data_IF_041264740386
#
_entry.id   IF_041264740386
#
_cell.length_a   1.000
_cell.length_b   1.000
_cell.length_c   1.000
_cell.angle_alpha   90.00
_cell.angle_beta   90.00
_cell.angle_gamma   90.00
#
_symmetry.space_group_name_H-M   'P 1'
#
loop_
_entity.id
_entity.type
_entity.pdbx_description
1 polymer ?
#
# COMPACT_ATOMS: atom_id res chain seq x y z
N UNK A 1 12.22 -5.21 -11.89
CA UNK A 1 12.06 -4.53 -10.46
C UNK A 1 12.05 -2.85 -10.46
N UNK A 2 10.64 -2.60 -10.07
CA UNK A 2 10.89 -1.11 -9.74
C UNK A 2 10.88 -1.21 -8.49
N UNK A 3 11.97 -0.17 -7.78
CA UNK A 3 12.46 0.39 -6.90
C UNK A 3 11.75 0.40 -5.47
N UNK A 4 11.75 0.13 -4.41
CA UNK A 4 10.39 0.36 -3.48
C UNK A 4 11.22 1.42 -2.67
N UNK A 5 10.74 2.49 -3.15
CA UNK A 5 11.34 4.03 -2.39
C UNK A 5 9.59 4.40 -2.34
N UNK A 6 8.95 4.94 -1.12
CA UNK A 6 8.10 6.07 -0.69
C UNK A 6 8.25 6.14 0.82
N UNK A 7 8.07 7.19 1.18
CA UNK A 7 7.78 8.27 2.31
C UNK A 7 6.62 8.85 1.88
N UNK A 8 6.28 8.60 0.72
CA UNK A 8 5.23 9.68 0.16
C UNK A 8 4.66 9.02 -0.34
N UNK A 9 2.89 8.49 -0.10
CA UNK A 9 2.19 7.70 -0.59
C UNK A 9 1.01 8.56 -1.31
N UNK A 10 0.20 9.00 -2.85
CA UNK A 10 -0.59 9.33 -3.20
C UNK A 10 -1.16 8.74 -4.50
N UNK A 11 -2.72 8.70 -3.84
CA UNK A 11 -3.58 8.07 -5.15
C UNK A 11 -4.48 9.46 -5.95
N UNK A 12 -4.14 9.21 -7.05
CA UNK A 12 -5.46 10.15 -7.97
C UNK A 12 -5.89 9.91 -8.81
N UNK A 13 -7.31 10.36 -8.39
CA UNK A 13 -8.31 9.78 -9.02
C UNK A 13 -8.98 10.73 -10.06
N UNK A 14 -9.33 10.57 -11.53
CA UNK A 14 -9.95 11.66 -12.22
C UNK A 14 -10.94 10.62 -13.05
N UNK A 15 -12.15 11.34 -12.79
CA UNK A 15 -13.68 10.45 -13.35
C UNK A 15 -14.16 11.84 -14.39
N UNK A 16 -14.86 10.82 -15.70
CA UNK A 16 -15.14 11.62 -16.48
C UNK A 16 -15.42 10.71 -17.53
N UNK A 17 -16.24 11.07 -18.63
CA UNK A 17 -16.56 10.87 -20.03
C UNK A 17 -15.35 9.80 -20.53
N UNK A 18 -15.40 9.00 -21.30
CA UNK A 18 -14.35 8.17 -21.80
C UNK A 18 -13.56 8.92 -22.24
N UNK A 19 -14.26 9.50 -23.35
CA UNK A 19 -13.00 10.49 -24.27
C UNK A 19 -12.43 11.57 -24.10
N UNK A 20 -13.00 12.39 -22.64
CA UNK A 20 -12.62 13.19 -21.94
C UNK A 20 -10.86 12.45 -21.35
N UNK A 21 -11.84 11.67 -20.58
CA UNK A 21 -10.31 10.86 -19.88
C UNK A 21 -9.25 10.35 -21.20
N UNK A 22 -9.52 10.14 -22.00
CA UNK A 22 -8.50 10.01 -23.41
C UNK A 22 -7.91 10.65 -23.69
N UNK A 23 -8.26 11.55 -23.72
CA UNK A 23 -7.62 13.20 -24.11
C UNK A 23 -6.89 13.49 -23.03
N UNK A 24 -7.55 14.10 -21.71
CA UNK A 24 -6.53 14.21 -20.41
C UNK A 24 -4.96 13.45 -20.12
N UNK A 25 -5.63 11.97 -20.55
CA UNK A 25 -4.55 11.03 -20.38
C UNK A 25 -3.13 11.20 -21.41
N UNK A 26 -3.72 11.42 -22.35
CA UNK A 26 -2.60 11.76 -23.17
C UNK A 26 -2.08 13.33 -23.75
N UNK A 27 -2.65 13.74 -22.96
CA UNK A 27 -1.77 15.27 -22.15
C UNK A 27 -0.94 15.19 -21.32
N UNK A 28 -1.07 14.43 -19.89
CA UNK A 28 -0.60 14.19 -18.90
C UNK A 28 1.08 13.52 -18.86
N UNK A 29 0.62 12.31 -20.30
CA UNK A 29 1.74 11.55 -20.44
C UNK A 29 3.33 12.03 -20.67
N UNK A 30 2.99 12.94 -21.64
CA UNK A 30 4.29 13.76 -21.24
C UNK A 30 4.58 14.79 -20.34
N UNK A 31 4.25 15.10 -19.46
CA UNK A 31 4.39 15.58 -18.44
C UNK A 31 4.70 14.91 -17.22
N UNK A 32 3.89 13.82 -17.14
CA UNK A 32 4.85 12.85 -16.21
C UNK A 32 6.21 12.29 -16.66
N UNK A 33 6.32 12.30 -17.83
CA UNK A 33 7.85 11.72 -18.21
C UNK A 33 8.99 12.51 -17.76
N UNK A 34 8.38 14.10 -18.18
CA UNK A 34 9.52 15.29 -17.75
C UNK A 34 9.39 15.71 -16.23
N UNK A 35 8.57 15.61 -15.53
CA UNK A 35 8.47 15.78 -14.45
C UNK A 35 8.87 14.78 -12.93
N UNK A 36 8.17 13.38 -13.58
CA UNK A 36 8.45 12.66 -12.25
C UNK A 36 8.79 11.60 -12.26
N UNK A 37 10.04 12.19 -13.00
CA UNK A 37 11.03 10.78 -13.09
C UNK A 37 12.07 9.51 -11.97
N UNK A 38 11.76 10.48 -10.67
CA UNK A 38 11.99 9.89 -9.71
C UNK A 38 10.89 9.25 -8.86
N UNK A 39 9.56 9.27 -9.05
CA UNK A 39 8.24 9.00 -8.32
C UNK A 39 8.23 7.13 -9.57
N UNK A 40 7.78 6.38 -8.67
CA UNK A 40 6.93 5.28 -8.98
C UNK A 40 5.67 5.57 -8.95
N UNK A 41 4.95 5.52 -10.48
CA UNK A 41 4.02 5.55 -10.45
C UNK A 41 3.24 4.50 -11.90
N UNK A 42 2.02 4.00 -11.02
CA UNK A 42 1.36 3.01 -11.62
C UNK A 42 -0.10 3.86 -11.55
N UNK A 43 -0.53 3.62 -13.10
CA UNK A 43 -1.55 4.20 -13.52
C UNK A 43 -2.10 2.82 -14.17
N UNK A 44 -4.01 3.02 -13.95
CA UNK A 44 -4.82 1.98 -13.90
C UNK A 44 -6.10 3.03 -14.77
N UNK A 45 -6.87 2.11 -15.47
CA UNK A 45 -8.08 2.93 -15.96
C UNK A 45 -9.54 1.95 -16.59
N UNK A 46 -10.39 2.39 -15.88
CA UNK A 46 -11.79 1.83 -15.84
C UNK A 46 -12.39 2.84 -16.82
N UNK A 47 -13.97 2.37 -17.38
CA UNK A 47 -14.40 3.33 -18.28
C UNK A 47 -14.71 4.32 -17.98
N UNK A 48 -14.71 4.79 -16.87
CA UNK A 48 -15.15 6.58 -16.62
C UNK A 48 -14.15 6.87 -15.26
N UNK A 49 -13.05 6.57 -15.13
CA UNK A 49 -11.83 6.84 -14.56
C UNK A 49 -10.74 6.65 -14.60
N UNK A 50 -10.09 7.59 -13.94
CA UNK A 50 -8.33 7.27 -14.45
C UNK A 50 -7.89 7.41 -13.02
N UNK A 51 -6.99 6.17 -12.23
CA UNK A 51 -6.65 6.40 -11.14
C UNK A 51 -4.91 6.50 -11.61
N UNK A 52 -4.21 6.78 -10.75
CA UNK A 52 -2.31 7.07 -10.84
C UNK A 52 -2.29 6.36 -9.31
N UNK A 53 -1.23 5.41 -8.77
CA UNK A 53 -0.99 5.68 -7.87
C UNK A 53 0.54 5.76 -7.41
N UNK A 54 1.14 6.55 -6.87
CA UNK A 54 2.59 7.24 -6.73
C UNK A 54 2.48 7.28 -5.29
N UNK A 55 4.44 6.82 -5.81
CA UNK A 55 5.09 6.22 -4.94
C UNK A 55 6.37 7.20 -4.84
N UNK A 56 6.48 8.22 -3.89
CA UNK A 56 8.00 8.88 -4.20
C UNK A 56 8.83 9.32 -3.02
N UNK A 57 9.77 9.24 -3.42
CA UNK A 57 11.04 10.10 -2.09
C UNK A 57 10.64 11.77 -1.80
N UNK A 58 10.37 12.16 -2.65
CA UNK A 58 10.14 13.62 -2.62
C UNK A 58 9.13 14.64 -2.66
N UNK A 59 7.75 14.07 -2.70
CA UNK A 59 6.35 14.74 -2.71
C UNK A 59 5.61 13.94 -3.64
N UNK A 60 4.26 14.18 -4.00
CA UNK A 60 3.43 14.56 -5.31
C UNK A 60 3.79 15.00 -6.52
N UNK A 61 3.76 14.62 -7.42
CA UNK A 61 4.24 15.41 -8.57
C UNK A 61 2.75 16.52 -8.95
N UNK A 62 2.72 16.98 -8.43
CA UNK A 62 1.32 18.31 -8.38
C UNK A 62 1.28 18.94 -10.18
N UNK A 63 2.87 19.41 -10.25
CA UNK A 63 2.64 20.47 -11.52
C UNK A 63 1.85 19.46 -12.61
N UNK A 64 2.51 18.59 -12.81
CA UNK A 64 1.79 17.90 -14.22
C UNK A 64 -0.08 17.52 -14.28
N UNK A 65 -0.17 17.08 -13.06
CA UNK A 65 -1.94 17.08 -12.98
C UNK A 65 -2.31 18.54 -12.65
N UNK A 66 -2.05 19.18 -12.19
CA UNK A 66 -2.27 20.79 -12.59
C UNK A 66 -2.25 21.09 -14.05
N UNK A 67 -1.05 21.77 -14.14
CA UNK A 67 -1.07 21.80 -15.98
C UNK A 67 -2.51 21.06 -16.88
N UNK A 68 -2.38 19.78 -16.64
CA UNK A 68 -2.97 18.79 -17.21
C UNK A 68 -4.49 19.44 -17.08
N UNK A 69 -4.63 19.48 -15.39
CA UNK A 69 -6.04 20.31 -15.12
C UNK A 69 -6.83 21.49 -16.11
N UNK A 70 -5.73 22.65 -16.51
CA UNK A 70 -5.95 23.42 -17.32
C UNK A 70 -6.05 23.50 -18.07
N UNK A 71 -5.42 22.18 -19.20
CA UNK A 71 -6.23 21.99 -20.34
C UNK A 71 -7.53 21.38 -20.59
N UNK A 72 -7.63 20.52 -19.51
CA UNK A 72 -9.31 19.39 -20.08
C UNK A 72 -10.08 20.42 -18.05
N UNK A 73 -10.95 21.59 -18.52
CA UNK A 73 -11.36 22.29 -17.48
C UNK A 73 -12.62 21.84 -16.55
N UNK A 74 -13.26 20.38 -17.43
CA UNK A 74 -14.52 19.86 -16.84
C UNK A 74 -13.93 19.27 -16.53
N UNK A 75 -12.72 18.45 -15.89
CA UNK A 75 -12.46 17.51 -15.05
C UNK A 75 -11.77 17.52 -13.55
N UNK A 76 -12.02 16.96 -12.51
CA UNK A 76 -12.17 17.49 -11.35
C UNK A 76 -10.70 15.94 -11.16
N UNK A 77 -10.25 16.51 -10.80
CA UNK A 77 -8.70 15.49 -9.63
C UNK A 77 -8.68 15.42 -8.66
N UNK A 78 -9.47 14.29 -7.97
CA UNK A 78 -9.26 14.38 -6.63
C UNK A 78 -8.06 13.68 -6.17
N UNK A 79 -6.99 14.08 -5.55
CA UNK A 79 -6.17 13.78 -4.63
C UNK A 79 -5.98 13.25 -3.24
N UNK A 80 -5.28 12.01 -3.01
CA UNK A 80 -4.92 11.66 -1.61
C UNK A 80 -4.11 11.43 -1.25
N UNK A 81 -3.43 12.31 -0.09
CA UNK A 81 -1.91 11.66 0.31
C UNK A 81 -1.10 11.37 1.36
N UNK A 82 0.03 10.87 2.02
CA UNK A 82 0.46 10.31 3.12
C UNK A 82 1.60 10.60 3.13
N UNK A 83 2.29 11.19 4.11
CA UNK A 83 3.41 11.60 4.48
C UNK A 83 4.08 11.24 5.49
N UNK A 84 5.02 10.35 5.67
CA UNK A 84 5.13 9.65 6.94
C UNK A 84 5.99 10.15 7.62
N UNK A 85 7.35 10.99 6.57
CA UNK A 85 8.21 11.90 7.00
C UNK A 85 7.95 12.76 8.21
N UNK A 86 6.79 13.74 7.59
CA UNK A 86 6.31 14.69 8.34
C UNK A 86 5.04 14.22 9.08
N UNK A 87 4.62 13.21 9.34
CA UNK A 87 3.33 12.77 10.02
C UNK A 87 2.62 13.19 9.53
N UNK A 88 2.04 13.64 8.32
CA UNK A 88 1.05 14.30 7.56
C UNK A 88 0.08 13.31 6.78
N UNK A 89 -1.39 13.51 6.60
CA UNK A 89 -2.17 13.46 5.44
C UNK A 89 -2.99 14.61 4.83
N UNK A 90 -2.82 14.71 3.98
CA UNK A 90 -4.01 15.43 3.29
C UNK A 90 -5.17 14.90 1.77
N UNK A 91 -5.48 15.58 1.52
CA UNK A 91 -6.66 15.50 0.20
C UNK A 91 -6.87 17.08 -0.18
N UNK A 92 -6.90 16.79 -1.83
CA UNK A 92 -6.78 18.24 -2.76
C UNK A 92 -7.94 17.43 -3.78
N UNK A 93 -8.62 18.71 -4.07
CA UNK A 93 -8.98 18.76 -5.29
C UNK A 93 -8.56 20.06 -6.27
N UNK A 94 -8.21 18.96 -7.70
CA UNK A 94 -7.69 20.07 -8.61
C UNK A 94 -8.92 20.54 -10.02
N UNK A 95 -9.23 21.60 -10.05
CA UNK A 95 -10.18 22.06 -10.90
C UNK A 95 -9.57 22.85 -11.98
N UNK A 96 -9.56 22.91 -13.21
CA UNK A 96 -9.12 24.15 -13.94
C UNK A 96 -7.71 24.54 -13.53
N UNK A 97 -6.84 23.69 -13.35
CA UNK A 97 -5.56 24.28 -13.20
C UNK A 97 -5.50 24.91 -11.68
N UNK A 98 -6.37 24.88 -10.62
CA UNK A 98 -6.92 25.56 -9.71
C UNK A 98 -6.68 24.45 -8.45
N UNK A 99 -6.30 24.25 -7.48
CA UNK A 99 -6.40 23.59 -6.15
C UNK A 99 -7.82 24.34 -5.52
N UNK A 100 -8.70 23.75 -5.65
CA UNK A 100 -10.13 23.87 -4.96
C UNK A 100 -10.44 23.53 -3.67
N UNK A 101 -9.55 22.32 -3.67
CA UNK A 101 -10.11 22.09 -2.20
C UNK A 101 -8.81 21.45 -1.54
N UNK A 102 -8.10 22.20 -0.24
CA UNK A 102 -7.18 21.34 0.31
C UNK A 102 -7.56 21.13 1.86
N UNK A 103 -7.59 19.57 2.28
CA UNK A 103 -6.85 19.21 3.67
C UNK A 103 -5.59 18.89 4.01
N UNK A 104 -5.11 18.76 5.44
CA UNK A 104 -4.15 18.37 5.61
C UNK A 104 -4.57 18.19 7.03
N UNK A 105 -4.14 16.70 7.60
CA UNK A 105 -4.39 16.29 8.92
C UNK A 105 -3.55 16.04 8.97
N UNK A 106 -2.48 15.88 10.65
CA UNK A 106 -1.93 14.75 11.08
C UNK A 106 -2.14 13.50 11.10
N UNK A 107 -1.26 12.79 10.83
CA UNK A 107 -1.49 11.23 11.21
C UNK A 107 -1.73 11.07 12.20
N UNK A 108 -2.99 10.14 12.58
CA UNK A 108 -3.19 9.50 13.97
C UNK A 108 -2.36 9.46 14.77
N UNK A 109 -1.82 9.67 15.73
CA UNK A 109 -0.86 9.05 16.85
C UNK A 109 -0.97 7.52 17.00
N UNK A 110 -0.44 6.16 16.48
CA UNK A 110 -0.20 5.00 16.53
C UNK A 110 -1.00 4.59 17.92
N UNK A 111 -2.33 4.21 17.87
CA UNK A 111 -2.82 3.61 19.38
C UNK A 111 -2.56 1.96 19.11
N UNK A 112 -2.22 1.73 20.75
CA UNK A 112 -1.72 0.07 20.46
C UNK A 112 -2.77 -0.41 20.34
N UNK A 113 -4.02 -0.39 19.65
CA UNK A 113 -4.88 -0.99 19.15
C UNK A 113 -5.02 -1.42 17.68
N UNK A 114 -3.88 -1.07 16.74
CA UNK A 114 -3.68 -1.44 15.54
C UNK A 114 -3.22 -3.24 15.42
N UNK A 115 -4.35 -3.94 14.74
CA UNK A 115 -3.98 -5.24 14.35
C UNK A 115 -2.68 -5.43 13.71
N UNK A 116 -1.51 -5.76 13.93
CA UNK A 116 -0.49 -6.32 12.90
C UNK A 116 -0.31 -7.28 13.47
N UNK A 117 0.49 -7.96 11.95
CA UNK A 117 1.26 -9.27 12.22
C UNK A 117 2.75 -8.72 11.81
N UNK A 118 3.90 -8.88 11.97
CA UNK A 118 5.07 -9.41 11.87
C UNK A 118 5.67 -10.41 12.28
N UNK A 119 6.29 -11.12 10.78
CA UNK A 119 7.20 -12.89 10.87
C UNK A 119 8.87 -12.16 10.25
N UNK A 120 9.88 -12.77 10.89
CA UNK A 120 10.77 -12.48 9.76
C UNK A 120 11.72 -13.81 10.55
N UNK A 121 12.55 -13.65 9.37
CA UNK A 121 13.97 -15.30 9.90
C UNK A 121 14.74 -14.99 10.62
N UNK A 122 15.79 -15.32 11.11
CA UNK A 122 16.67 -15.17 12.12
C UNK A 122 17.46 -14.48 11.36
N UNK A 123 17.75 -13.89 10.49
CA UNK A 123 19.04 -13.04 9.78
C UNK A 123 18.50 -11.61 9.82
N UNK A 124 17.00 -11.46 10.31
CA UNK A 124 16.49 -9.98 9.96
C UNK A 124 15.58 -10.35 8.81
N UNK A 125 15.22 -10.82 7.92
CA UNK A 125 14.37 -10.84 6.75
C UNK A 125 13.06 -10.92 6.96
N UNK A 126 12.74 -10.10 6.26
CA UNK A 126 11.18 -9.27 6.47
C UNK A 126 10.52 -10.69 5.20
N UNK A 127 9.85 -11.99 6.45
CA UNK A 127 8.97 -12.68 5.61
C UNK A 127 7.73 -12.46 5.16
N UNK A 128 7.08 -12.12 6.39
CA UNK A 128 5.44 -11.08 6.60
C UNK A 128 4.92 -10.44 7.44
N UNK A 129 4.87 -9.08 7.11
CA UNK A 129 4.55 -8.08 7.85
C UNK A 129 2.94 -7.63 7.17
N UNK A 130 1.80 -7.89 8.21
CA UNK A 130 0.79 -6.58 7.18
C UNK A 130 0.00 -6.23 8.58
N UNK A 131 -1.04 -5.13 8.48
CA UNK A 131 -1.50 -4.27 9.26
C UNK A 131 -2.99 -4.58 8.43
N UNK A 132 -3.82 -4.32 9.50
CA UNK A 132 -5.42 -4.96 8.79
C UNK A 132 -6.61 -3.85 9.88
N UNK A 133 -7.48 -3.67 9.15
CA UNK A 133 -9.08 -3.60 9.94
C UNK A 133 -10.09 -4.30 9.39
N UNK A 134 -11.21 -4.09 10.34
CA UNK A 134 -12.54 -4.55 9.76
C UNK A 134 -13.80 -3.77 9.24
N UNK A 135 -13.79 -4.39 7.94
CA UNK A 135 -14.49 -2.60 6.96
C UNK A 135 -16.20 -3.57 7.33
N UNK A 136 -16.08 -5.09 7.57
CA UNK A 136 -17.20 -5.63 7.79
C UNK A 136 -17.64 -6.64 8.67
N UNK A 137 -18.46 -7.38 8.84
CA UNK A 137 -19.02 -8.70 9.95
C UNK A 137 -18.16 -9.76 9.79
N UNK A 138 -17.77 -9.77 7.78
CA UNK A 138 -16.86 -11.13 7.79
C UNK A 138 -15.73 -10.81 6.57
N UNK A 139 -15.34 -8.87 7.06
CA UNK A 139 -14.52 -8.51 5.51
C UNK A 139 -13.26 -7.50 6.21
N UNK A 140 -12.22 -8.09 5.78
CA UNK A 140 -11.15 -7.46 6.62
C UNK A 140 -10.41 -7.22 5.74
N UNK A 141 -9.59 -5.61 5.42
CA UNK A 141 -9.02 -4.94 4.51
C UNK A 141 -7.79 -4.61 4.95
N UNK A 142 -6.52 -4.35 4.71
CA UNK A 142 -5.52 -4.16 4.86
C UNK A 142 -3.93 -3.63 3.92
N UNK A 143 -2.83 -4.02 4.42
CA UNK A 143 -1.81 -3.87 3.47
C UNK A 143 -0.96 -4.95 4.22
N UNK A 144 -0.08 -5.79 3.23
CA UNK A 144 0.72 -7.15 4.04
C UNK A 144 1.90 -6.85 2.73
N UNK A 145 3.16 -7.03 3.61
CA UNK A 145 4.53 -6.86 3.03
C UNK A 145 5.27 -8.08 3.00
N UNK A 146 6.13 -8.02 2.70
CA UNK A 146 6.96 -9.13 2.28
C UNK A 146 8.95 -8.08 2.18
N UNK A 147 9.90 -8.71 2.21
CA UNK A 147 11.57 -8.35 1.44
C UNK A 147 11.28 -7.75 0.32
N UNK A 148 10.63 -8.37 -0.78
CA UNK A 148 10.53 -7.78 -2.07
C UNK A 148 9.07 -7.71 -2.55
N UNK A 149 7.55 -8.11 -2.03
CA UNK A 149 6.26 -7.67 -2.28
C UNK A 149 5.57 -6.34 -1.34
N UNK A 150 4.69 -5.98 -1.98
CA UNK A 150 3.75 -5.47 -1.12
C UNK A 150 2.10 -5.38 -1.72
N UNK A 151 1.16 -5.54 -0.68
CA UNK A 151 0.15 -5.59 -1.17
C UNK A 151 -1.19 -4.92 -0.56
N UNK A 152 -2.07 -3.49 -1.01
CA UNK A 152 -3.30 -3.73 -0.34
C UNK A 152 -4.35 -4.98 -0.51
N UNK A 153 -4.90 -5.43 0.88
CA UNK A 153 -5.81 -7.03 0.47
C UNK A 153 -7.22 -6.59 1.00
N UNK A 154 -7.75 -7.09 0.39
CA UNK A 154 -9.15 -8.11 0.98
C UNK A 154 -9.59 -9.50 1.44
N UNK A 155 -9.67 -9.54 2.66
CA UNK A 155 -10.30 -11.00 2.36
C UNK A 155 -11.67 -11.04 3.40
N UNK A 156 -12.62 -11.83 2.52
CA UNK A 156 -14.02 -11.67 3.02
C UNK A 156 -14.66 -13.39 2.95
N UNK A 157 -15.30 -13.73 4.21
CA UNK A 157 -15.74 -14.80 4.47
C UNK A 157 -17.50 -15.06 3.34
N UNK A 158 -17.35 -15.64 2.22
CA UNK A 158 -18.79 -15.56 1.87
C UNK A 158 -19.50 -16.95 2.30
N UNK A 159 -20.56 -16.82 3.45
CA UNK A 159 -20.96 -17.53 4.67
C UNK A 159 -21.59 -18.48 4.03
N UNK A 160 -22.82 -17.92 3.16
CA UNK A 160 -23.81 -18.68 1.71
C UNK A 160 -22.99 -20.06 1.28
N UNK A 161 -21.30 -19.61 0.86
CA UNK A 161 -20.74 -20.38 -0.48
C UNK A 161 -19.89 -20.98 0.91
N UNK A 162 -19.84 -21.28 1.86
CA UNK A 162 -18.75 -21.82 2.73
C UNK A 162 -17.44 -21.56 2.30
N UNK A 163 -17.08 -20.60 1.76
CA UNK A 163 -15.92 -20.16 0.86
C UNK A 163 -14.85 -18.71 1.39
N UNK A 164 -14.21 -18.41 0.94
CA UNK A 164 -13.48 -17.00 1.72
C UNK A 164 -12.87 -16.66 -0.13
N UNK A 165 -13.09 -15.84 -0.22
CA UNK A 165 -12.52 -14.25 -1.08
C UNK A 165 -11.71 -14.04 -0.57
N UNK A 166 -10.28 -13.80 -1.26
CA UNK A 166 -9.05 -13.16 -1.07
C UNK A 166 -9.04 -12.42 -2.49
N UNK A 167 -8.77 -11.10 -2.35
CA UNK A 167 -8.28 -10.05 -2.84
C UNK A 167 -6.72 -9.32 -3.37
N UNK A 168 -6.02 -8.97 -3.91
CA UNK A 168 -5.26 -8.18 -3.98
C UNK A 168 -4.80 -7.41 -4.79
N UNK A 169 -4.42 -6.02 -4.46
CA UNK A 169 -3.44 -5.49 -5.63
C UNK A 169 -2.33 -6.08 -6.13
N UNK A 170 -1.82 -5.45 -7.36
CA UNK A 170 -0.43 -5.60 -8.05
C UNK A 170 0.41 -4.80 -8.52
N UNK A 171 0.55 -3.40 -7.13
CA UNK A 171 1.25 -2.43 -7.91
C UNK A 171 0.57 -1.03 -8.33
N UNK A 172 -0.91 -1.29 -8.74
CA UNK A 172 -1.98 -0.18 -8.81
C UNK A 172 -2.54 -0.44 -7.35
N UNK A 173 -3.75 0.47 -7.62
CA UNK A 173 -4.88 1.45 -6.47
C UNK A 173 -6.26 0.36 -7.44
N UNK A 174 -6.01 -1.07 -7.59
CA UNK A 174 -7.33 -2.14 -7.79
C UNK A 174 -7.04 -3.49 -7.86
N UNK A 175 -8.05 -3.34 -7.48
CA UNK A 175 -7.97 -5.61 -7.18
C UNK A 175 -7.70 -6.15 -8.23
N UNK A 176 -6.52 -6.51 -8.90
CA UNK A 176 -5.66 -7.19 -9.98
C UNK A 176 -5.70 -8.60 -9.40
N UNK A 177 -5.77 -9.07 -8.52
CA UNK A 177 -5.55 -10.96 -8.10
C UNK A 177 -6.99 -11.07 -7.03
N UNK A 178 -7.29 -12.12 -7.59
CA UNK A 178 -8.44 -12.82 -7.13
C UNK A 178 -7.97 -14.59 -6.42
N UNK A 179 -8.49 -14.74 -5.18
CA UNK A 179 -8.75 -16.66 -4.93
C UNK A 179 -9.97 -16.45 -4.33
N UNK A 180 -10.41 -17.32 -4.84
CA UNK A 180 -11.06 -18.35 -4.29
C UNK A 180 -11.11 -19.55 -3.53
N UNK A 181 -11.29 -19.38 -2.32
CA UNK A 181 -10.97 -20.64 -1.29
C UNK A 181 -12.21 -21.34 -0.39
N UNK A 182 -12.18 -22.74 -1.03
CA UNK A 182 -13.45 -23.47 -0.41
C UNK A 182 -13.12 -23.67 0.61
N UNK A 183 -14.41 -24.60 1.17
CA UNK A 183 -13.88 -25.47 2.92
C UNK A 183 -13.29 -25.97 3.04
N UNK A 184 -12.74 -26.67 2.20
CA UNK A 184 -11.58 -27.86 2.11
C UNK A 184 -10.09 -27.02 1.98
N UNK A 185 -10.02 -25.81 1.77
CA UNK A 185 -8.94 -25.21 1.27
C UNK A 185 -8.06 -25.06 0.24
N UNK A 186 -8.81 -25.63 -0.83
CA UNK A 186 -8.40 -25.64 -2.14
C UNK A 186 -8.97 -23.86 -2.63
N UNK A 187 -7.68 -23.81 -3.37
CA UNK A 187 -7.80 -21.65 -3.65
C UNK A 187 -7.53 -22.40 -5.25
N UNK A 188 -8.78 -21.37 -6.16
CA UNK A 188 -8.49 -20.83 -7.22
C UNK A 188 -8.15 -19.51 -8.02
N UNK A 189 -7.28 -19.46 -8.28
CA UNK A 189 -6.44 -18.18 -8.40
C UNK A 189 -6.99 -17.81 -9.86
N UNK A 190 -7.43 -16.35 -9.80
CA UNK A 190 -7.24 -15.57 -11.10
C UNK A 190 -7.02 -14.04 -11.09
N UNK A 191 -6.59 -13.66 -11.95
CA UNK A 191 -6.07 -12.34 -12.73
C UNK A 191 -7.04 -11.79 -13.20
N UNK A 192 -7.68 -10.20 -12.40
CA UNK A 192 -8.95 -9.76 -12.92
C UNK A 192 -8.57 -8.69 -14.10
N UNK A 193 -9.16 -9.18 -14.84
CA UNK A 193 -9.06 -8.45 -16.06
C UNK A 193 -10.66 -7.68 -16.89
N UNK A 194 -10.94 -6.89 -16.84
CA UNK A 194 -10.09 -5.15 -16.12
C UNK A 194 -10.34 -5.76 -14.69
N UNK A 195 -8.84 -5.02 -14.05
CA UNK A 195 -8.68 -4.66 -12.70
C UNK A 195 -10.49 -4.23 -12.02
N UNK A 196 -10.77 -4.60 -10.97
CA UNK A 196 -11.40 -3.90 -10.22
C UNK A 196 -11.32 -2.64 -9.18
N UNK A 197 -11.72 -1.64 -8.99
CA UNK A 197 -12.04 -0.34 -8.52
C UNK A 197 -11.77 -0.87 -7.33
N UNK A 198 -11.13 -0.06 -6.03
CA UNK A 198 -11.37 -0.20 -5.14
C UNK A 198 -12.23 0.99 -4.58
N UNK A 199 -12.74 0.36 -3.44
CA UNK A 199 -13.99 1.92 -2.67
C UNK A 199 -13.07 2.84 -2.29
N UNK A 200 -13.11 3.86 -2.29
CA UNK A 200 -12.17 5.42 -1.99
C UNK A 200 -12.30 5.06 -0.48
N UNK A 201 -13.19 4.74 0.25
CA UNK A 201 -13.25 5.09 1.98
C UNK A 201 -12.22 4.02 2.39
N UNK A 202 -12.06 2.46 1.84
CA UNK A 202 -11.58 1.26 1.81
C UNK A 202 -10.30 1.41 1.51
N UNK A 203 -9.98 2.08 0.55
CA UNK A 203 -8.84 2.57 -0.54
C UNK A 203 -8.00 3.69 1.11
N UNK A 204 -8.15 4.46 1.37
CA UNK A 204 -7.95 5.77 2.56
C UNK A 204 -7.72 5.12 3.49
N UNK A 205 -8.58 4.45 3.80
CA UNK A 205 -8.32 3.59 5.26
C UNK A 205 -7.15 2.65 5.36
N UNK A 206 -7.26 1.55 4.26
CA UNK A 206 -5.77 0.69 4.04
C UNK A 206 -4.77 1.51 4.31
N UNK A 207 -5.14 3.05 3.17
CA UNK A 207 -3.63 3.54 2.93
C UNK A 207 -2.96 3.90 4.20
N UNK A 208 -3.49 4.89 4.74
CA UNK A 208 -3.43 5.53 6.40
C UNK A 208 -2.81 4.18 7.44
N UNK A 209 -3.49 3.12 7.55
CA UNK A 209 -3.25 2.09 8.11
C UNK A 209 -1.44 1.24 7.43
N UNK A 210 -1.60 1.54 6.33
CA UNK A 210 -0.41 0.93 5.53
C UNK A 210 0.83 2.08 6.08
N UNK A 211 0.84 3.13 5.91
CA UNK A 211 1.56 4.60 6.20
C UNK A 211 2.01 4.43 7.67
N UNK A 212 0.31 4.26 8.48
CA UNK A 212 1.30 4.37 9.96
C UNK A 212 2.09 3.29 10.34
N UNK A 213 1.77 2.23 9.68
CA UNK A 213 2.85 0.78 9.89
C UNK A 213 3.77 0.72 9.04
N UNK A 214 4.27 1.21 7.95
CA UNK A 214 5.57 1.41 7.74
C UNK A 214 6.13 2.50 8.47
N UNK A 215 5.41 3.63 8.80
CA UNK A 215 6.42 5.01 9.10
C UNK A 215 6.84 4.07 10.91
N UNK A 216 6.05 2.95 11.72
CA UNK A 216 6.98 2.77 12.91
C UNK A 216 7.25 1.30 13.12
N UNK A 217 7.18 0.62 11.45
CA UNK A 217 8.23 -0.38 11.54
C UNK A 217 8.91 -0.97 10.61
N UNK A 218 9.00 -0.23 9.66
CA UNK A 218 10.03 -0.65 8.51
C UNK A 218 10.68 0.80 7.89
N UNK A 219 11.68 0.05 7.25
CA UNK A 219 12.27 1.33 6.37
C UNK A 219 12.98 0.39 4.86
N UNK A 220 12.89 1.35 3.96
CA UNK A 220 13.09 0.40 2.35
C UNK A 220 14.71 1.01 2.28
N UNK A 221 15.25 0.01 1.27
CA UNK A 221 16.96 0.08 0.62
C UNK A 221 16.35 1.28 -0.24
N UNK A 222 15.80 1.80 -0.29
CA UNK A 222 15.96 2.56 -1.83
C UNK A 222 15.32 4.17 -1.30
N UNK A 223 14.82 3.73 0.17
CA UNK A 223 14.60 5.69 0.62
C UNK A 223 16.06 6.17 0.85
N UNK A 224 15.95 7.56 0.78
CA UNK A 224 17.03 8.70 1.16
C UNK A 224 18.02 8.40 1.58
N UNK A 225 19.51 8.36 1.56
CA UNK A 225 20.34 8.19 2.24
C UNK A 225 20.54 8.26 3.93
N UNK A 226 20.15 10.06 3.81
CA UNK A 226 20.02 10.74 5.05
C UNK A 226 19.03 9.93 6.31
N UNK A 227 17.77 9.32 5.73
CA UNK A 227 17.44 8.80 6.47
C UNK A 227 17.41 7.31 6.90
N UNK A 228 17.87 6.42 5.97
CA UNK A 228 18.81 5.04 6.31
C UNK A 228 20.08 4.52 6.63
N UNK A 229 20.62 5.24 6.76
CA UNK A 229 22.12 5.43 7.16
C UNK A 229 22.30 4.80 8.46
N UNK A 230 21.57 5.09 9.31
CA UNK A 230 21.68 4.37 10.53
C UNK A 230 21.15 3.14 10.88
N UNK A 231 19.73 2.95 10.35
CA UNK A 231 19.45 1.71 10.56
C UNK A 231 20.33 0.32 9.34
N UNK A 232 21.07 0.99 8.18
CA UNK A 232 22.13 0.37 7.62
C UNK A 232 23.54 0.23 8.40
N UNK A 233 24.01 1.26 9.40
CA UNK A 233 24.82 0.84 10.12
C UNK A 233 24.88 -0.57 11.20
N UNK A 234 23.20 0.13 11.51
CA UNK A 234 22.78 -1.24 12.63
C UNK A 234 22.80 -2.47 12.32
N UNK A 235 22.09 -2.29 10.81
CA UNK A 235 22.00 -4.12 10.43
C UNK A 235 23.32 -4.44 10.01
N UNK A 236 24.42 -3.58 9.85
CA UNK A 236 25.67 -4.03 9.02
C UNK A 236 26.54 -4.57 10.59
N UNK A 237 26.24 -3.94 11.67
CA UNK A 237 27.10 -4.37 13.07
C UNK A 237 26.48 -5.25 13.08
N UNK A 238 24.68 -5.73 13.42
CA UNK A 238 24.53 -6.97 13.77
C UNK A 238 24.64 -8.44 12.91
N UNK A 239 24.93 -7.63 12.19
CA UNK A 239 25.09 -9.14 10.71
C UNK A 239 23.75 -9.85 9.63
N UNK A 240 22.81 -8.34 10.06
CA UNK A 240 21.70 -8.75 9.39
C UNK A 240 21.78 -8.68 7.85
N UNK A 241 21.04 -9.26 7.40
CA UNK A 241 21.12 -9.18 5.62
C UNK A 241 20.06 -7.92 5.63
N UNK A 242 20.46 -7.11 4.48
CA UNK A 242 19.86 -5.64 3.83
C UNK A 242 19.11 -6.12 2.51
N UNK A 243 17.56 -6.11 2.83
CA UNK A 243 16.55 -6.70 1.47
C UNK A 243 15.92 -5.35 0.94
N UNK A 244 15.20 -5.30 0.44
CA UNK A 244 14.31 -3.94 -0.37
C UNK A 244 13.40 -3.04 0.67
N UNK A 245 12.75 -4.28 1.89
CA UNK A 245 11.86 -3.90 2.73
C UNK A 245 12.58 -4.68 3.75
N UNK A 246 12.82 -3.73 5.03
CA UNK A 246 13.59 -4.70 5.83
C UNK A 246 12.64 -3.67 7.19
N UNK A 247 12.42 -4.64 8.12
CA UNK A 247 12.05 -3.99 9.54
C UNK A 247 13.19 -3.32 10.61
N UNK A 248 12.93 -1.96 10.75
CA UNK A 248 13.84 -1.41 11.78
C UNK A 248 14.28 -2.00 13.33
N UNK A 249 15.56 -1.68 13.06
CA UNK A 249 16.53 -2.25 14.27
C UNK A 249 15.85 -2.62 15.31
N UNK A 250 15.59 -1.09 16.29
CA UNK A 250 14.61 -1.65 17.24
C UNK A 250 13.29 -2.29 17.45
N UNK A 251 12.52 -2.85 16.24
CA UNK A 251 11.22 -2.99 16.33
C UNK A 251 12.05 -4.49 16.41
N UNK A 252 12.66 -4.80 15.58
CA UNK A 252 13.30 -6.09 15.65
C UNK A 252 14.01 -6.45 16.59
N UNK A 253 14.94 -5.86 17.73
CA UNK A 253 15.37 -5.85 19.27
C UNK A 253 13.84 -6.31 19.85
N UNK A 254 12.93 -5.58 19.89
CA UNK A 254 11.85 -5.90 20.72
C UNK A 254 11.06 -7.29 20.24
N UNK A 255 11.15 -7.42 19.11
CA UNK A 255 10.55 -8.99 18.74
C UNK A 255 11.13 -10.16 19.06
N UNK A 256 12.88 -10.19 18.90
CA UNK A 256 13.69 -10.85 19.64
C UNK A 256 13.67 -11.13 21.32
N UNK A 257 13.44 -9.95 22.03
CA UNK A 257 13.45 -10.31 23.59
C UNK A 257 11.99 -10.99 23.87
N UNK A 258 10.90 -11.18 22.92
CA UNK A 258 9.81 -12.06 22.95
C UNK A 258 9.58 -13.03 22.99
N UNK A 259 10.24 -13.52 21.27
CA UNK A 259 10.58 -14.72 20.87
C UNK A 259 11.06 -15.67 21.43
N UNK A 260 12.28 -16.20 22.22
CA UNK A 260 12.93 -17.28 21.88
C UNK A 260 13.02 -18.08 20.82
N UNK A 261 12.67 -18.05 19.61
CA UNK A 261 13.00 -18.91 18.41
C UNK A 261 13.41 -18.79 16.96
N UNK A 262 13.41 -19.94 16.24
CA UNK A 262 14.15 -19.74 14.97
C UNK A 262 13.37 -18.57 13.74
N UNK A 263 11.79 -18.18 14.36
CA UNK A 263 11.14 -17.62 13.74
C UNK A 263 10.59 -16.82 14.60
N UNK A 264 10.46 -15.18 14.35
CA UNK A 264 10.52 -14.25 15.26
C UNK A 264 9.16 -13.68 14.72
N UNK A 265 7.48 -13.94 15.48
CA UNK A 265 6.70 -13.20 15.10
C UNK A 265 6.16 -12.00 16.08
N UNK A 266 4.86 -11.39 16.14
CA UNK A 266 3.92 -10.91 17.13
C UNK A 266 2.95 -10.61 16.26
N UNK A 267 1.98 -10.93 16.90
CA UNK A 267 0.68 -10.10 16.71
C UNK A 267 0.21 -8.93 17.80
N UNK A 268 -0.17 -7.99 17.22
CA UNK A 268 -0.76 -6.77 18.03
C UNK A 268 -1.85 -7.49 18.60
N UNK A 269 -2.04 -6.41 20.06
CA UNK A 269 -3.39 -6.88 20.67
C UNK A 269 -4.64 -6.71 19.70
N UNK A 270 -6.08 -7.26 20.05
CA UNK A 270 -7.00 -7.67 19.38
C UNK A 270 -6.90 -8.00 17.58
N UNK A 271 -5.93 -8.54 17.28
CA UNK A 271 -5.71 -9.71 16.39
C UNK A 271 -5.75 -10.95 16.06
N UNK A 272 -5.98 -11.39 17.71
CA UNK A 272 -6.45 -13.37 17.67
C UNK A 272 -7.79 -13.33 16.89
N UNK A 273 -8.63 -12.52 16.77
CA UNK A 273 -9.87 -12.42 16.27
C UNK A 273 -9.82 -12.96 14.54
N UNK A 274 -8.31 -12.55 14.24
CA UNK A 274 -8.09 -12.57 12.57
C UNK A 274 -7.11 -13.26 12.48
N UNK A 275 -6.33 -13.73 13.19
CA UNK A 275 -5.15 -15.35 12.73
C UNK A 275 -5.47 -15.94 11.64
N UNK A 276 -6.73 -15.93 11.09
CA UNK A 276 -6.82 -16.83 9.73
C UNK A 276 -6.86 -15.61 9.08
N UNK A 277 -6.66 -14.52 8.90
CA UNK A 277 -6.28 -13.35 8.26
C UNK A 277 -4.86 -13.75 7.61
N UNK A 278 -4.09 -13.84 8.59
CA UNK A 278 -2.79 -13.93 8.34
C UNK A 278 -2.63 -15.45 7.85
N UNK A 279 -3.14 -16.13 8.23
CA UNK A 279 -2.79 -17.98 7.36
C UNK A 279 -3.49 -17.95 6.09
N UNK A 280 -4.44 -17.09 5.65
CA UNK A 280 -4.52 -16.97 4.68
C UNK A 280 -4.02 -16.26 3.64
N UNK A 281 -3.34 -15.07 4.08
CA UNK A 281 -2.49 -14.49 3.03
C UNK A 281 -0.98 -15.28 3.25
N UNK A 282 -0.74 -15.70 4.23
CA UNK A 282 0.52 -16.46 4.18
C UNK A 282 0.56 -17.39 3.28
N UNK A 283 -0.76 -18.41 2.68
CA UNK A 283 -0.81 -19.32 2.34
C UNK A 283 -1.31 -19.29 0.59
N UNK A 284 -2.20 -18.10 1.11
CA UNK A 284 -2.53 -18.06 -0.84
C UNK A 284 -1.63 -16.47 -1.71
N UNK A 285 -1.77 -16.03 -0.74
CA UNK A 285 -0.88 -14.01 -1.64
C UNK A 285 0.46 -14.78 -1.94
N UNK A 286 1.10 -15.08 -0.08
CA UNK A 286 2.74 -15.32 -0.65
C UNK A 286 3.19 -16.71 -1.51
N UNK A 287 2.46 -17.74 -2.17
CA UNK A 287 2.32 -19.00 -2.79
C UNK A 287 2.61 -18.04 -4.21
N UNK A 288 3.14 -18.55 -4.57
CA UNK A 288 3.59 -17.85 -6.51
C UNK A 288 3.16 -18.44 -7.15
N UNK A 289 1.51 -18.03 -7.37
CA UNK A 289 0.62 -18.52 -8.46
C UNK A 289 1.01 -17.70 -9.59
N UNK A 290 1.13 -18.62 -10.56
CA UNK A 290 1.58 -17.94 -12.31
C UNK A 290 0.08 -17.41 -12.72
#
# INVERSE_FOLDING_TARGET
MSAMSALFHASIRIEGAPDDLAAFKASLAPLLLEHAATANITESQSDCALSYDVKAAGGIPFPPFVIASEMHPALAIAVSWINTEANLRGAATIVNGALTEQKVDALPDGDSSSRFFVATAVDGSLELALTFFQAGADEYCGYALTANQDALFRVKRKREQNAVELVATAGAAEWARQWSIDSAGAAKYRALEPPLAIDPRVYEEASLLMAEFIAHWIWFAADPPAQIIIEQTRFERLGYAQHAANLKSAQFAKLQANEGGAQISRLGSGAADAEWVKDMLARYWLADYP
#
